data_IF_822534495851
#
_entry.id   IF_822534495851
#
_cell.length_a   1.000
_cell.length_b   1.000
_cell.length_c   1.000
_cell.angle_alpha   90.00
_cell.angle_beta   90.00
_cell.angle_gamma   90.00
#
_symmetry.space_group_name_H-M   'P 1'
#
loop_
_entity.id
_entity.type
_entity.pdbx_description
1 polymer ?
#
# COMPACT_ATOMS: atom_id res chain seq x y z
N UNK A 1 -16.80 29.20 -40.32
CA UNK A 1 -17.72 28.31 -39.32
C UNK A 1 -16.71 27.23 -38.69
N UNK A 2 -16.21 27.16 -37.31
CA UNK A 2 -15.60 26.68 -36.80
C UNK A 2 -15.46 27.46 -35.39
N UNK A 3 -15.88 26.96 -34.43
CA UNK A 3 -15.93 26.68 -33.00
C UNK A 3 -16.83 26.72 -32.05
N UNK A 4 -17.54 25.34 -31.84
CA UNK A 4 -18.01 24.72 -31.12
C UNK A 4 -17.59 23.30 -30.85
N UNK A 5 -16.69 23.16 -29.92
CA UNK A 5 -17.05 21.54 -29.29
C UNK A 5 -15.66 21.76 -28.01
N UNK A 6 -15.43 22.87 -27.41
CA UNK A 6 -14.27 22.56 -26.43
C UNK A 6 -15.03 23.15 -24.84
N UNK A 7 -16.08 23.54 -24.90
CA UNK A 7 -16.82 24.22 -23.70
C UNK A 7 -17.45 22.94 -22.49
N UNK A 8 -18.11 22.47 -23.76
CA UNK A 8 -19.05 21.30 -22.81
C UNK A 8 -17.85 20.28 -21.72
N UNK A 9 -16.94 19.84 -22.00
CA UNK A 9 -16.34 19.28 -21.25
C UNK A 9 -16.36 19.70 -20.04
N UNK A 10 -15.52 21.01 -20.23
CA UNK A 10 -15.28 22.08 -18.78
C UNK A 10 -16.28 21.92 -17.75
N UNK A 11 -17.61 22.06 -18.40
CA UNK A 11 -18.53 22.76 -17.72
C UNK A 11 -19.30 21.36 -17.22
N UNK A 12 -18.92 20.18 -17.26
CA UNK A 12 -19.50 18.73 -17.35
C UNK A 12 -18.98 18.88 -15.36
N UNK A 13 -17.48 19.14 -15.46
CA UNK A 13 -16.13 18.69 -14.21
C UNK A 13 -16.73 19.71 -13.22
N UNK A 14 -17.22 21.30 -13.54
CA UNK A 14 -17.23 22.09 -12.56
C UNK A 14 -18.56 22.02 -11.56
N UNK A 15 -19.52 21.26 -11.66
CA UNK A 15 -20.96 20.69 -11.47
C UNK A 15 -20.92 19.60 -10.73
N UNK A 16 -20.30 18.82 -10.04
CA UNK A 16 -19.89 17.62 -9.05
C UNK A 16 -19.08 18.14 -8.05
N UNK A 17 -18.80 19.72 -7.53
CA UNK A 17 -18.61 20.12 -6.93
C UNK A 17 -19.24 20.05 -5.42
N UNK A 18 -20.78 19.63 -5.66
CA UNK A 18 -21.79 20.50 -4.63
C UNK A 18 -22.09 19.36 -3.85
N UNK A 19 -21.51 19.05 -2.52
CA UNK A 19 -21.81 18.49 -1.31
C UNK A 19 -20.97 17.06 -0.71
N UNK A 20 -19.78 17.67 -1.00
CA UNK A 20 -18.74 17.91 -0.05
C UNK A 20 -17.39 18.84 0.18
N UNK A 21 -17.06 19.52 1.41
CA UNK A 21 -16.58 20.97 1.17
C UNK A 21 -14.78 20.41 0.53
N UNK A 22 -14.60 19.18 0.39
CA UNK A 22 -13.65 19.02 -0.37
C UNK A 22 -13.01 18.66 -1.58
N UNK A 23 -12.48 19.62 -2.33
CA UNK A 23 -12.16 19.32 -3.41
C UNK A 23 -11.88 18.26 -4.43
N UNK A 24 -11.11 17.18 -3.69
CA UNK A 24 -10.83 15.93 -4.16
C UNK A 24 -11.82 15.04 -4.03
N UNK A 25 -13.01 14.88 -3.48
CA UNK A 25 -14.14 14.04 -3.36
C UNK A 25 -14.42 13.35 -4.66
N UNK A 26 -14.55 14.54 -5.63
CA UNK A 26 -15.25 13.64 -6.92
C UNK A 26 -14.03 12.88 -7.37
N UNK A 27 -12.96 13.11 -7.45
CA UNK A 27 -11.85 13.18 -7.74
C UNK A 27 -10.93 11.56 -7.00
N UNK A 28 -11.92 11.49 -6.09
CA UNK A 28 -11.20 10.00 -4.96
C UNK A 28 -12.25 9.25 -5.46
N UNK A 29 -13.79 9.50 -5.63
CA UNK A 29 -15.13 9.02 -5.53
C UNK A 29 -14.64 8.22 -7.38
N UNK A 30 -14.56 8.93 -8.16
CA UNK A 30 -13.85 8.21 -9.55
C UNK A 30 -12.54 7.19 -9.18
N UNK A 31 -11.59 7.37 -8.26
CA UNK A 31 -11.19 6.38 -8.39
C UNK A 31 -11.36 5.21 -7.54
N UNK A 32 -12.29 5.27 -6.55
CA UNK A 32 -12.72 4.18 -5.95
C UNK A 32 -13.35 3.56 -7.21
N UNK A 33 -14.47 4.11 -8.01
CA UNK A 33 -15.18 3.38 -8.80
C UNK A 33 -14.05 2.70 -10.33
N UNK A 34 -12.88 2.87 -9.51
CA UNK A 34 -11.74 2.60 -10.89
C UNK A 34 -12.02 3.29 -12.08
N UNK A 35 -12.72 4.31 -12.21
CA UNK A 35 -12.32 4.95 -13.45
C UNK A 35 -11.39 6.28 -13.35
N UNK A 36 -10.11 5.41 -13.64
CA UNK A 36 -8.70 5.68 -13.24
C UNK A 36 -8.83 6.82 -14.60
N UNK A 37 -8.59 7.32 -15.37
CA UNK A 37 -8.24 8.07 -16.46
C UNK A 37 -9.28 9.17 -16.01
N UNK A 38 -10.82 9.00 -15.68
CA UNK A 38 -11.32 10.58 -15.23
C UNK A 38 -10.88 10.93 -13.82
N UNK A 39 -10.21 10.33 -13.12
CA UNK A 39 -10.06 10.43 -11.64
C UNK A 39 -8.97 11.30 -12.09
N UNK A 40 -7.88 10.72 -13.15
CA UNK A 40 -6.53 11.65 -13.85
C UNK A 40 -6.52 12.85 -14.23
N UNK A 41 -7.49 12.74 -15.00
CA UNK A 41 -8.44 13.95 -15.63
C UNK A 41 -9.04 14.94 -14.44
N UNK A 42 -8.86 14.50 -13.54
CA UNK A 42 -9.99 15.12 -12.62
C UNK A 42 -9.01 15.72 -11.58
N UNK A 43 -7.86 15.04 -10.97
CA UNK A 43 -6.67 15.54 -9.96
C UNK A 43 -5.88 16.42 -11.28
N UNK A 44 -5.52 16.27 -12.55
CA UNK A 44 -5.29 17.17 -13.28
C UNK A 44 -5.51 18.62 -13.31
N UNK A 45 -7.39 18.22 -13.44
CA UNK A 45 -7.63 19.84 -13.51
C UNK A 45 -7.47 20.38 -11.98
N UNK A 46 -7.62 20.05 -11.34
CA UNK A 46 -7.77 20.95 -9.84
C UNK A 46 -5.86 21.25 -9.38
N UNK A 47 -5.23 20.42 -9.88
CA UNK A 47 -3.73 20.68 -9.95
C UNK A 47 -3.33 21.65 -10.67
N UNK A 48 -3.91 21.86 -12.07
CA UNK A 48 -3.83 23.40 -12.09
C UNK A 48 -4.59 24.99 -12.32
N UNK A 49 -5.22 24.81 -10.73
CA UNK A 49 -6.02 25.80 -10.57
C UNK A 49 -5.62 26.57 -10.43
N UNK A 50 -5.53 28.35 -10.03
CA UNK A 50 -4.33 29.38 -9.94
C UNK A 50 -4.29 29.86 -8.39
N UNK A 51 -4.86 29.16 -7.33
CA UNK A 51 -5.46 29.30 -6.29
C UNK A 51 -4.52 27.99 -5.63
N UNK A 52 -4.16 27.11 -6.13
CA UNK A 52 -3.88 25.93 -5.38
C UNK A 52 -2.76 25.71 -4.53
N UNK A 53 -3.02 25.66 -3.16
CA UNK A 53 -1.84 25.75 -2.50
C UNK A 53 -0.50 24.73 -2.44
N UNK A 54 0.33 24.69 -1.89
CA UNK A 54 1.19 23.94 -1.39
C UNK A 54 0.84 22.42 -1.19
N UNK A 55 -0.01 22.17 -0.01
CA UNK A 55 -0.43 21.34 0.29
C UNK A 55 -1.08 20.35 -0.43
N UNK A 56 -2.39 21.32 -0.88
CA UNK A 56 -3.21 20.45 -1.84
C UNK A 56 -2.64 20.50 -2.98
N UNK A 57 -1.50 20.96 -4.01
CA UNK A 57 -0.76 20.06 -4.62
C UNK A 57 -0.14 18.90 -4.22
N UNK A 58 -0.08 18.87 -3.14
CA UNK A 58 1.14 17.56 -2.78
C UNK A 58 -0.43 16.47 -3.01
N UNK A 59 -1.28 16.64 -2.29
CA UNK A 59 -2.08 16.15 -2.04
C UNK A 59 -2.51 15.48 -3.80
N UNK A 60 -3.22 16.12 -4.37
CA UNK A 60 -2.96 15.92 -6.15
C UNK A 60 -1.72 15.34 -6.87
N UNK A 61 -0.87 15.32 -6.12
CA UNK A 61 0.27 14.89 -6.57
C UNK A 61 0.28 13.22 -6.74
N UNK A 62 -0.03 13.42 -5.08
CA UNK A 62 -0.33 11.51 -4.82
C UNK A 62 -1.29 10.94 -5.10
N UNK A 63 -2.63 11.92 -5.17
CA UNK A 63 -3.93 10.95 -6.72
C UNK A 63 -3.17 10.66 -7.84
N UNK A 64 -2.70 11.63 -8.07
CA UNK A 64 -1.95 11.47 -9.80
C UNK A 64 -1.04 9.76 -9.44
N UNK A 65 -0.76 9.96 -8.63
CA UNK A 65 0.74 8.63 -8.46
C UNK A 65 -0.29 7.52 -8.24
N UNK A 66 -1.06 7.50 -7.68
CA UNK A 66 -1.87 6.25 -7.39
C UNK A 66 -2.79 5.81 -8.88
N UNK A 67 -3.08 7.18 -9.11
CA UNK A 67 -4.07 6.93 -9.80
C UNK A 67 -3.45 5.97 -11.79
N UNK A 68 -2.28 6.84 -11.34
CA UNK A 68 -1.22 6.45 -12.59
C UNK A 68 -0.45 5.22 -12.59
N UNK A 69 -0.54 4.64 -11.04
CA UNK A 69 0.21 3.12 -10.82
C UNK A 69 -0.96 1.89 -11.00
N UNK A 70 -2.55 2.59 -10.88
CA UNK A 70 -3.43 1.87 -11.22
C UNK A 70 -3.16 1.23 -12.82
N UNK A 71 -2.92 2.27 -14.03
CA UNK A 71 -3.13 2.70 -15.16
C UNK A 71 -1.87 1.72 -15.46
N UNK A 72 -0.76 1.57 -14.14
CA UNK A 72 0.48 1.15 -14.97
C UNK A 72 1.27 2.22 -15.44
N UNK A 73 1.27 3.34 -15.28
CA UNK A 73 2.16 4.55 -15.87
C UNK A 73 2.96 4.44 -14.89
N UNK A 74 3.85 3.86 -14.85
CA UNK A 74 4.92 3.99 -13.37
C UNK A 74 5.67 4.87 -13.62
N UNK A 75 6.52 5.10 -14.58
CA UNK A 75 7.04 6.32 -14.46
C UNK A 75 6.59 7.61 -14.02
N UNK A 76 5.45 8.25 -14.94
CA UNK A 76 4.14 9.14 -14.60
C UNK A 76 3.93 9.09 -13.25
N UNK A 77 3.41 7.78 -12.51
CA UNK A 77 3.06 7.61 -11.16
C UNK A 77 4.67 8.09 -10.06
N UNK A 78 6.04 7.63 -10.75
CA UNK A 78 7.11 8.01 -9.57
C UNK A 78 7.56 9.46 -10.01
N UNK A 79 7.35 9.96 -10.79
CA UNK A 79 7.19 11.70 -11.48
C UNK A 79 6.17 12.77 -10.02
N UNK A 80 4.64 12.08 -10.10
CA UNK A 80 3.98 12.35 -9.54
C UNK A 80 4.58 12.18 -7.89
N UNK A 81 4.29 11.35 -7.40
CA UNK A 81 5.29 10.84 -6.41
C UNK A 81 6.32 11.79 -5.56
N UNK A 82 7.22 11.84 -6.61
CA UNK A 82 8.54 12.69 -6.52
C UNK A 82 8.51 14.35 -6.65
N UNK A 83 7.60 14.33 -7.23
CA UNK A 83 6.76 16.29 -7.00
C UNK A 83 5.95 16.38 -6.09
N UNK A 84 4.93 15.62 -5.39
CA UNK A 84 4.83 15.46 -3.58
C UNK A 84 5.57 15.46 -2.53
N UNK A 85 6.90 14.51 -2.70
CA UNK A 85 7.71 14.49 -1.65
C UNK A 85 8.61 16.03 -1.99
N UNK A 86 9.19 16.38 -3.35
CA UNK A 86 9.39 17.96 -3.04
C UNK A 86 8.70 19.15 -2.68
N UNK A 87 7.16 18.72 -2.68
CA UNK A 87 6.39 20.15 -1.96
C UNK A 87 6.49 19.72 -0.63
N UNK A 88 6.04 18.10 0.23
CA UNK A 88 6.43 18.14 1.50
C UNK A 88 7.28 18.54 1.92
N UNK A 89 8.79 18.19 0.97
CA UNK A 89 9.95 19.01 1.95
C UNK A 89 10.29 20.53 1.85
N UNK A 90 9.40 21.08 1.22
CA UNK A 90 9.09 22.69 1.19
C UNK A 90 8.45 23.45 2.86
N UNK A 91 7.34 22.22 3.26
CA UNK A 91 6.83 22.17 4.22
C UNK A 91 6.99 22.44 5.29
N UNK A 92 7.11 23.02 6.54
CA UNK A 92 7.55 23.24 8.00
C UNK A 92 7.10 21.78 8.38
N UNK A 93 8.14 21.02 9.06
CA UNK A 93 8.39 19.91 9.11
C UNK A 93 7.03 19.89 10.59
N UNK A 94 5.94 20.14 10.44
CA UNK A 94 5.24 19.33 11.40
C UNK A 94 4.74 18.14 11.92
N UNK A 95 4.60 17.03 12.73
CA UNK A 95 4.51 15.65 12.15
C UNK A 95 3.12 15.01 11.61
N UNK A 96 2.24 15.99 11.18
CA UNK A 96 1.11 15.08 9.53
C UNK A 96 2.05 15.19 8.52
N UNK A 97 3.17 16.51 8.38
CA UNK A 97 4.06 16.24 7.08
C UNK A 97 4.84 15.41 7.22
N UNK A 98 5.41 15.39 8.16
CA UNK A 98 6.49 14.01 8.10
C UNK A 98 5.93 12.27 7.83
N UNK A 99 4.31 12.45 8.30
CA UNK A 99 3.83 11.41 8.21
C UNK A 99 3.47 11.18 6.75
N UNK A 100 3.30 12.16 6.15
CA UNK A 100 2.76 12.40 4.34
C UNK A 100 4.18 11.52 3.98
N UNK A 101 4.98 12.31 4.31
CA UNK A 101 6.50 12.10 3.58
C UNK A 101 6.77 10.60 3.84
N UNK A 102 6.16 9.79 4.95
CA UNK A 102 6.72 8.58 5.19
C UNK A 102 5.36 7.89 4.41
N UNK A 103 4.80 8.35 3.77
CA UNK A 103 3.78 7.49 3.29
C UNK A 103 4.50 7.90 1.74
N UNK A 104 4.44 8.99 1.17
CA UNK A 104 5.01 9.28 -0.09
C UNK A 104 6.42 7.99 -0.03
N UNK A 105 7.52 8.19 0.74
CA UNK A 105 8.48 6.91 0.37
C UNK A 105 7.66 5.59 0.55
N UNK A 106 6.90 5.26 1.10
CA UNK A 106 5.59 3.75 0.68
C UNK A 106 5.62 3.52 -0.53
N UNK A 107 4.44 4.85 -1.31
CA UNK A 107 4.10 4.55 -2.23
C UNK A 107 4.89 4.48 -3.65
N UNK A 108 6.13 5.53 -3.56
CA UNK A 108 6.94 4.81 -4.38
C UNK A 108 7.90 3.67 -4.32
N UNK A 109 8.24 3.23 -2.96
CA UNK A 109 8.58 1.98 -2.75
C UNK A 109 7.66 0.80 -3.92
N UNK A 110 6.29 1.01 -3.42
CA UNK A 110 5.39 0.42 -3.79
C UNK A 110 5.20 0.07 -5.31
N UNK A 111 5.42 1.43 -6.24
CA UNK A 111 5.73 1.51 -7.60
C UNK A 111 6.90 0.79 -8.11
N UNK A 112 8.07 1.16 -7.73
CA UNK A 112 9.25 -0.04 -7.87
C UNK A 112 8.61 -1.60 -7.61
N UNK A 113 8.29 -2.02 -6.40
CA UNK A 113 7.84 -3.42 -6.54
C UNK A 113 6.50 -3.80 -7.77
N UNK A 114 6.11 -3.30 -8.39
CA UNK A 114 5.52 -2.94 -9.22
C UNK A 114 6.59 -3.18 -10.69
N UNK A 115 7.26 -2.45 -10.86
CA UNK A 115 8.32 -2.34 -11.80
C UNK A 115 9.30 -3.60 -11.36
N UNK A 116 8.91 -4.62 -10.33
CA UNK A 116 10.47 -5.82 -9.95
C UNK A 116 11.77 -5.21 -9.77
N UNK A 117 11.44 -3.49 -9.52
CA UNK A 117 13.01 -3.32 -9.00
C UNK A 117 12.84 -3.37 -7.56
N UNK A 118 13.47 -4.32 -7.02
CA UNK A 118 13.29 -4.75 -5.67
C UNK A 118 14.54 -3.95 -4.71
N UNK A 119 15.49 -3.25 -5.31
CA UNK A 119 16.74 -2.72 -4.64
C UNK A 119 16.24 -1.48 -4.45
N UNK A 120 15.21 -0.79 -5.69
CA UNK A 120 14.97 0.68 -5.31
C UNK A 120 13.57 0.59 -4.35
N UNK A 121 12.87 -0.52 -4.18
CA UNK A 121 11.91 -0.80 -3.34
C UNK A 121 12.39 -0.86 -1.52
N UNK A 122 13.37 -1.19 -1.66
CA UNK A 122 13.81 -1.34 -0.62
C UNK A 122 14.45 -0.15 -0.22
N UNK A 123 15.39 0.44 -0.60
CA UNK A 123 15.87 1.71 -0.77
C UNK A 123 15.02 2.76 0.17
N UNK A 124 13.49 2.83 -0.87
CA UNK A 124 12.53 3.81 0.11
C UNK A 124 11.62 3.36 1.26
N UNK A 125 11.76 2.11 1.21
CA UNK A 125 11.45 1.57 2.15
C UNK A 125 11.96 1.39 3.55
N UNK A 126 13.16 1.29 3.52
CA UNK A 126 14.45 1.81 4.05
C UNK A 126 14.16 3.39 4.67
N UNK A 127 14.03 4.35 3.78
CA UNK A 127 14.00 6.22 3.93
C UNK A 127 12.71 6.13 4.93
N UNK A 128 11.64 5.38 4.85
CA UNK A 128 10.05 5.72 5.48
C UNK A 128 10.47 4.86 6.86
N UNK A 129 11.16 4.21 7.27
CA UNK A 129 11.65 3.50 8.39
C UNK A 129 12.38 4.43 9.22
N UNK A 130 13.64 5.02 8.73
CA UNK A 130 14.26 6.06 9.12
C UNK A 130 13.61 7.22 9.58
N UNK A 131 12.90 7.59 8.85
CA UNK A 131 11.86 8.56 9.69
C UNK A 131 10.48 7.94 10.15
N UNK A 132 10.26 7.35 10.32
CA UNK A 132 8.90 6.50 11.62
C UNK A 132 9.75 6.10 12.70
N UNK A 133 10.86 5.81 12.84
CA UNK A 133 12.03 5.50 14.05
C UNK A 133 11.85 7.11 14.53
N UNK A 134 11.80 7.81 13.75
CA UNK A 134 11.98 9.30 14.86
C UNK A 134 11.07 9.87 15.26
N UNK A 135 9.34 9.13 15.03
CA UNK A 135 8.19 9.72 15.38
C UNK A 135 7.55 8.61 16.74
N UNK A 136 6.86 8.69 17.43
CA UNK A 136 6.60 7.57 18.36
C UNK A 136 5.18 7.55 18.26
N UNK A 137 4.55 7.98 17.52
CA UNK A 137 3.06 8.30 17.57
C UNK A 137 2.37 7.02 16.29
N UNK A 138 3.45 7.09 15.51
CA UNK A 138 3.44 6.19 13.81
C UNK A 138 3.41 5.15 14.10
N UNK A 139 3.00 3.83 14.66
CA UNK A 139 3.24 2.15 15.21
C UNK A 139 2.80 1.82 14.37
N UNK A 140 1.43 2.36 13.82
CA UNK A 140 0.55 1.49 12.39
C UNK A 140 1.62 1.31 10.93
N UNK A 141 2.24 2.77 10.90
CA UNK A 141 3.15 2.77 9.60
C UNK A 141 3.85 2.15 9.88
N UNK A 142 4.81 2.16 11.36
CA UNK A 142 6.21 1.21 11.46
C UNK A 142 5.61 -0.44 11.60
N UNK A 143 4.60 -0.91 11.69
CA UNK A 143 4.24 -2.25 11.51
C UNK A 143 4.29 -2.39 10.22
N UNK A 144 3.34 -1.69 9.04
CA UNK A 144 3.04 -1.79 7.46
C UNK A 144 4.19 -1.44 6.79
N UNK A 145 5.60 -0.70 7.49
CA UNK A 145 6.42 -0.52 6.70
C UNK A 145 7.76 -2.24 6.91
N UNK A 146 7.68 -2.36 8.00
CA UNK A 146 8.05 -3.80 8.78
C UNK A 146 7.30 -5.47 7.78
N UNK A 147 6.50 -5.00 7.63
CA UNK A 147 6.26 -6.11 6.89
C UNK A 147 6.17 -5.64 5.12
N UNK A 148 6.31 -4.43 4.61
CA UNK A 148 6.39 -4.34 3.55
C UNK A 148 8.00 -4.44 3.22
N UNK A 149 9.16 -4.30 3.84
CA UNK A 149 10.54 -4.78 3.84
C UNK A 149 10.69 -6.34 4.04
N UNK A 150 9.58 -6.94 4.60
CA UNK A 150 9.69 -8.78 5.07
C UNK A 150 9.46 -9.44 3.88
N UNK A 151 8.76 -8.70 3.23
CA UNK A 151 8.28 -9.37 1.80
C UNK A 151 9.18 -9.15 0.75
N UNK A 152 9.61 -7.89 0.72
CA UNK A 152 10.68 -7.66 -0.35
C UNK A 152 11.87 -8.57 0.03
N UNK A 153 12.43 -8.81 1.33
CA UNK A 153 13.56 -9.61 1.48
C UNK A 153 13.10 -11.19 0.92
N UNK A 154 11.57 -11.39 1.15
CA UNK A 154 10.98 -12.98 0.78
C UNK A 154 11.47 -12.77 -0.65
N UNK A 155 11.13 -12.08 -1.71
CA UNK A 155 10.99 -11.83 -2.88
C UNK A 155 12.77 -12.12 -3.40
N UNK A 156 13.62 -11.31 -2.61
CA UNK A 156 14.72 -11.05 -1.93
C UNK A 156 16.04 -12.45 -1.97
N UNK A 157 15.09 -13.46 -1.10
CA UNK A 157 15.77 -14.70 -1.37
C UNK A 157 16.22 -14.18 0.51
N UNK A 158 16.10 -12.90 1.38
CA UNK A 158 17.06 -13.04 2.24
C UNK A 158 16.18 -13.04 3.40
N UNK A 159 15.75 -14.07 3.66
CA UNK A 159 14.81 -15.35 4.67
C UNK A 159 15.23 -14.57 5.90
N UNK A 160 16.47 -14.43 6.54
CA UNK A 160 16.88 -13.80 8.02
C UNK A 160 16.16 -12.66 8.16
N UNK A 161 16.24 -12.06 7.53
CA UNK A 161 16.06 -10.42 7.37
C UNK A 161 14.55 -10.65 7.35
N UNK A 162 13.84 -11.06 6.67
CA UNK A 162 12.28 -11.21 6.56
C UNK A 162 11.40 -11.54 7.47
N UNK A 163 12.21 -12.53 8.16
CA UNK A 163 11.84 -13.34 9.82
C UNK A 163 12.00 -12.22 10.45
N UNK A 164 13.06 -11.42 10.56
CA UNK A 164 13.22 -10.40 11.58
C UNK A 164 12.42 -9.56 11.65
N UNK A 165 11.75 -9.26 10.35
CA UNK A 165 11.24 -7.80 9.94
C UNK A 165 9.52 -8.59 10.43
N UNK A 166 9.10 -9.42 10.01
CA UNK A 166 7.93 -10.31 10.16
C UNK A 166 7.69 -10.26 11.77
N UNK A 167 8.84 -10.52 12.39
CA UNK A 167 8.58 -10.43 14.19
C UNK A 167 8.29 -9.24 14.43
N UNK A 168 8.79 -8.08 14.04
CA UNK A 168 8.72 -6.78 14.74
C UNK A 168 7.83 -6.34 14.41
N UNK A 169 6.66 -6.50 13.33
CA UNK A 169 5.54 -6.17 12.91
C UNK A 169 4.92 -6.84 13.90
N UNK A 170 4.50 -8.29 13.76
CA UNK A 170 3.89 -9.21 15.07
C UNK A 170 3.84 -8.32 16.06
N UNK A 171 4.86 -7.86 16.88
CA UNK A 171 5.13 -7.57 18.18
C UNK A 171 4.40 -6.25 18.39
N UNK A 172 4.68 -5.20 16.98
CA UNK A 172 3.49 -4.06 17.56
C UNK A 172 2.80 -4.00 17.09
N UNK A 173 1.92 -4.91 15.91
CA UNK A 173 0.36 -5.62 16.11
C UNK A 173 -0.19 -5.72 17.16
N UNK A 174 0.80 -6.46 18.16
CA UNK A 174 0.09 -7.59 19.25
C UNK A 174 -0.04 -6.61 20.10
N UNK A 175 0.51 -5.52 20.80
CA UNK A 175 0.85 -3.71 21.52
C UNK A 175 -0.81 -3.38 20.99
N UNK A 176 -0.88 -2.97 19.86
CA UNK A 176 -1.86 -1.91 19.58
C UNK A 176 -3.08 -2.67 19.22
N UNK A 177 -2.80 -4.38 18.89
CA UNK A 177 -4.59 -4.70 18.46
C UNK A 177 -5.08 -6.01 19.03
N UNK A 178 -4.37 -6.33 19.97
CA UNK A 178 -3.99 -7.54 20.57
C UNK A 178 -3.96 -8.87 19.33
N UNK A 179 -3.99 -10.27 19.59
CA UNK A 179 -3.55 -11.49 18.69
C UNK A 179 -5.04 -11.99 17.98
N UNK A 180 -5.63 -11.72 18.47
CA UNK A 180 -6.99 -11.95 17.19
C UNK A 180 -7.43 -11.09 16.01
N UNK A 181 -6.73 -9.73 16.34
CA UNK A 181 -6.86 -9.27 15.04
C UNK A 181 -6.47 -9.50 13.50
N UNK A 182 -7.13 -9.53 12.98
CA UNK A 182 -7.33 -9.94 11.31
C UNK A 182 -6.30 -9.73 10.39
N UNK A 183 -5.34 -8.68 11.10
CA UNK A 183 -3.67 -8.22 11.06
C UNK A 183 -2.83 -9.63 11.19
N UNK A 184 -3.01 -10.01 12.29
CA UNK A 184 -2.19 -11.28 12.93
C UNK A 184 -1.87 -11.87 11.86
N UNK A 185 -3.13 -12.60 11.16
CA UNK A 185 -3.42 -13.67 10.14
C UNK A 185 -2.67 -13.46 9.09
N UNK A 186 -3.15 -11.96 8.25
CA UNK A 186 -2.09 -11.27 7.09
C UNK A 186 -0.40 -11.96 7.09
N UNK A 187 -0.26 -11.44 8.49
CA UNK A 187 1.23 -11.27 8.89
C UNK A 187 1.99 -12.90 8.86
N UNK A 188 1.17 -13.60 9.56
CA UNK A 188 1.23 -15.29 9.49
C UNK A 188 1.30 -15.79 8.24
N UNK A 189 0.44 -15.55 7.43
CA UNK A 189 0.15 -16.17 6.06
C UNK A 189 1.17 -15.64 5.12
N UNK A 190 1.67 -14.49 4.96
CA UNK A 190 2.91 -13.75 4.56
C UNK A 190 4.31 -15.10 5.24
N UNK A 191 4.63 -15.07 6.43
CA UNK A 191 5.80 -15.95 7.04
C UNK A 191 5.30 -17.65 6.00
N UNK A 192 4.29 -17.98 5.90
CA UNK A 192 3.76 -19.01 5.70
C UNK A 192 4.57 -19.23 3.93
N UNK A 193 3.89 -18.75 3.40
CA UNK A 193 4.87 -17.94 2.29
C UNK A 193 6.00 -17.67 1.78
N UNK A 194 6.99 -17.22 2.48
CA UNK A 194 7.74 -17.27 2.90
C UNK A 194 8.80 -18.55 3.09
N UNK A 195 8.28 -19.56 4.21
CA UNK A 195 8.63 -20.92 4.47
C UNK A 195 8.31 -21.67 2.82
N UNK A 196 6.85 -21.54 2.66
CA UNK A 196 6.95 -22.20 1.06
C UNK A 196 7.94 -21.64 -0.04
N UNK A 197 8.39 -20.47 -0.19
CA UNK A 197 10.00 -20.46 -1.01
C UNK A 197 11.02 -20.71 -0.04
N UNK A 198 11.63 -21.05 0.87
CA UNK A 198 12.33 -21.98 1.61
C UNK A 198 12.70 -23.50 1.51
N UNK A 199 11.05 -23.74 0.77
CA UNK A 199 10.94 -25.50 0.64
C UNK A 199 10.52 -26.15 2.32
N UNK A 200 10.40 -25.02 3.10
CA UNK A 200 9.83 -25.33 4.12
C UNK A 200 8.45 -25.63 4.60
N UNK A 201 8.02 -26.84 4.07
CA UNK A 201 6.76 -26.92 3.89
C UNK A 201 6.12 -27.63 5.37
N UNK A 202 6.56 -28.12 6.01
CA UNK A 202 5.61 -27.76 7.66
C UNK A 202 5.86 -26.43 8.29
N UNK A 203 6.92 -26.12 8.46
CA UNK A 203 6.56 -24.75 9.11
C UNK A 203 5.84 -23.73 8.32
N UNK A 204 5.76 -23.89 7.13
CA UNK A 204 4.72 -22.87 6.34
C UNK A 204 3.25 -23.32 6.45
N UNK A 205 3.18 -24.60 6.81
CA UNK A 205 1.67 -24.96 7.18
C UNK A 205 1.69 -24.42 8.81
N UNK A 206 2.67 -24.80 9.35
CA UNK A 206 2.13 -24.49 11.05
C UNK A 206 1.59 -22.80 10.75
N UNK A 207 2.55 -21.41 9.99
CA UNK A 207 1.89 -20.52 9.98
C UNK A 207 0.51 -20.26 10.03
N UNK A 208 0.43 -21.14 8.20
CA UNK A 208 -0.71 -21.10 7.50
C UNK A 208 -2.14 -21.60 8.53
N UNK A 209 -2.23 -21.91 9.61
CA UNK A 209 -2.85 -22.82 10.14
C UNK A 209 -3.33 -21.90 11.33
N UNK A 210 -2.26 -21.11 11.73
CA UNK A 210 -2.03 -20.08 12.70
C UNK A 210 -3.24 -19.18 11.71
N UNK A 211 -2.80 -18.63 10.76
CA UNK A 211 -3.40 -17.60 10.10
C UNK A 211 -4.57 -17.81 9.64
N UNK A 212 -5.42 -19.38 9.70
CA UNK A 212 -6.29 -19.33 9.53
C UNK A 212 -7.73 -19.50 10.54
N UNK A 213 -7.08 -19.43 11.91
CA UNK A 213 -7.27 -19.91 13.09
C UNK A 213 -7.67 -18.31 13.82
N UNK A 214 -7.07 -17.66 13.62
CA UNK A 214 -7.53 -15.89 13.48
C UNK A 214 -8.28 -15.47 12.97
N UNK A 215 -8.11 -15.48 11.54
CA UNK A 215 -9.25 -15.11 10.69
C UNK A 215 -10.66 -16.08 10.78
N UNK A 216 -10.52 -17.58 11.34
CA UNK A 216 -12.17 -17.53 11.83
C UNK A 216 -12.53 -17.19 13.30
N UNK A 217 -11.57 -16.80 13.89
CA UNK A 217 -12.34 -16.26 15.27
C UNK A 217 -12.58 -14.82 14.79
N UNK A 218 -12.23 -14.06 13.85
CA UNK A 218 -12.41 -12.54 14.02
C UNK A 218 -13.59 -12.16 12.73
N UNK A 219 -13.38 -13.55 11.63
CA UNK A 219 -14.53 -12.95 10.76
C UNK A 219 -15.46 -14.54 10.77
N UNK A 220 -16.02 -14.48 9.97
CA UNK A 220 -17.33 -15.46 9.48
C UNK A 220 -16.59 -16.56 9.00
N UNK A 221 -16.89 -17.96 8.87
CA UNK A 221 -16.05 -19.25 8.02
C UNK A 221 -16.47 -18.58 6.51
N UNK A 222 -17.22 -18.22 6.21
CA UNK A 222 -17.64 -17.91 4.77
C UNK A 222 -16.93 -16.87 4.32
N UNK A 223 -15.94 -16.11 4.85
CA UNK A 223 -14.99 -14.62 4.57
C UNK A 223 -13.92 -15.52 3.59
N UNK A 224 -13.60 -14.95 2.58
CA UNK A 224 -12.58 -15.34 1.52
C UNK A 224 -11.62 -15.61 2.18
N UNK A 225 -10.67 -14.93 2.99
CA UNK A 225 -9.68 -15.35 3.74
C UNK A 225 -9.09 -16.28 3.84
N UNK A 226 -10.45 -16.86 4.73
CA UNK A 226 -10.67 -18.46 5.20
C UNK A 226 -10.39 -19.15 4.17
N UNK A 227 -11.67 -19.09 3.20
CA UNK A 227 -11.64 -20.10 2.04
C UNK A 227 -10.22 -19.78 1.51
N UNK A 228 -9.91 -19.23 0.99
CA UNK A 228 -8.28 -18.98 0.23
C UNK A 228 -6.91 -19.55 1.18
N UNK A 229 -7.16 -19.59 2.73
CA UNK A 229 -6.16 -19.88 3.37
C UNK A 229 -6.58 -21.56 3.24
N UNK A 230 -8.06 -22.46 3.48
CA UNK A 230 -8.09 -23.44 3.27
C UNK A 230 -7.59 -24.12 2.02
N UNK A 231 -7.86 -23.85 0.86
CA UNK A 231 -6.92 -24.06 -0.42
C UNK A 231 -5.55 -23.96 -0.59
N UNK A 232 -4.57 -22.87 0.07
CA UNK A 232 -3.33 -22.38 0.39
C UNK A 232 -2.84 -23.94 1.10
N UNK A 233 -3.71 -24.10 2.37
CA UNK A 233 -3.27 -25.03 3.19
C UNK A 233 -3.27 -26.87 2.52
N UNK A 234 -4.54 -26.68 1.59
CA UNK A 234 -4.68 -28.32 0.69
C UNK A 234 -3.48 -28.14 0.23
N UNK A 235 -2.91 -27.26 -0.97
CA UNK A 235 -1.66 -27.15 -1.54
C UNK A 235 -0.53 -27.26 -1.30
N UNK A 236 0.25 -26.57 -0.15
CA UNK A 236 1.03 -27.43 0.83
C UNK A 236 0.68 -28.36 1.29
N UNK A 237 -0.45 -29.13 1.86
CA UNK A 237 0.17 -30.55 2.34
C UNK A 237 0.12 -31.52 1.16
N UNK A 238 -0.79 -31.22 0.32
CA UNK A 238 -0.06 -31.87 -1.26
C UNK A 238 1.71 -31.94 -0.97
N UNK A 239 2.08 -31.08 -1.34
CA UNK A 239 3.67 -30.78 -1.86
C UNK A 239 4.44 -31.32 -0.39
N UNK A 240 3.87 -31.30 0.70
CA UNK A 240 4.79 -31.61 1.63
C UNK A 240 4.51 -33.40 1.96
N UNK A 241 3.17 -33.97 1.28
CA UNK A 241 3.06 -35.33 1.30
C UNK A 241 4.20 -36.45 -0.02
N UNK A 242 3.98 -35.01 -0.73
CA UNK A 242 5.64 -35.09 -2.01
C UNK A 242 6.89 -35.54 -2.05
N UNK A 243 7.09 -34.41 -1.02
CA UNK A 243 8.26 -34.58 0.02
C UNK A 243 9.22 -35.33 0.90
N UNK A 244 8.11 -35.96 1.49
CA UNK A 244 8.14 -37.10 2.03
C UNK A 244 8.16 -38.46 1.96
N UNK A 245 7.46 -39.06 0.41
CA UNK A 245 7.56 -40.16 -0.19
C UNK A 245 8.50 -40.44 -1.09
#
# INVERSE_FOLDING_TARGET
MSDTNMTGAATSLTVAVEKSNDPFGPGDLLYWKCEYEKAKEYFQAVLNQPAITLIESARCCNSLGATNAKLQNYEEALDNYHKQLNLLLKLQTSEKITNDIIKCYMSIGKVYCLKQDYVEAINYYNRALGLVLTITSASDLKSTIYKDLANLYTKTQKFDLATKYFTKALEIDQQQLGEDHPKFGQTYANMGAMCCRQENYEQALDYFLKAREIWEKSLTSSHIYVESMNKTIQKVQSKLSMYIS
#
